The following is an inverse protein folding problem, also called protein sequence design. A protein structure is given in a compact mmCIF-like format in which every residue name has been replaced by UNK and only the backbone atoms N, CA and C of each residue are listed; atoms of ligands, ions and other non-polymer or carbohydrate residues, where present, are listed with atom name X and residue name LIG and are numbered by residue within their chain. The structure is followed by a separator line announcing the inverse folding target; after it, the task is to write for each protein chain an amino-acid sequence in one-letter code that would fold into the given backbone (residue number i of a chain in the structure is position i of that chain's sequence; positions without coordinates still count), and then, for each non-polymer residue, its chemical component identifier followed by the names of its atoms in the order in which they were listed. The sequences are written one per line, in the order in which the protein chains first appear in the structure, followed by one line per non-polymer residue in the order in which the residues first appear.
data_IF_567042287340
#
_entry.id   IF_567042287340
#
_cell.length_a   1.000
_cell.length_b   1.000
_cell.length_c   1.000
_cell.angle_alpha   90.00
_cell.angle_beta   90.00
_cell.angle_gamma   90.00
#
_symmetry.space_group_name_H-M   'P 1'
#
loop_
_entity.id
_entity.type
_entity.pdbx_description
1 polymer ?
#
# COMPACT_ATOMS: atom_id res chain seq x y z
N UNK A 1 -6.13 -9.53 -29.50
CA UNK A 1 -7.21 -9.84 -29.15
C UNK A 1 -7.58 -10.90 -27.98
N UNK A 2 -6.79 -11.96 -28.05
CA UNK A 2 -6.87 -13.30 -27.37
C UNK A 2 -6.23 -12.87 -25.87
N UNK A 3 -4.90 -11.59 -25.22
CA UNK A 3 -4.96 -11.71 -24.44
C UNK A 3 -5.78 -10.40 -23.02
N UNK A 4 -6.77 -9.93 -24.32
CA UNK A 4 -7.77 -9.05 -23.68
C UNK A 4 -9.27 -9.96 -23.07
N UNK A 5 -9.75 -10.80 -23.37
CA UNK A 5 -10.33 -11.67 -23.20
C UNK A 5 -9.81 -12.58 -22.16
N UNK A 6 -8.51 -13.03 -22.47
CA UNK A 6 -8.07 -13.87 -21.40
C UNK A 6 -7.81 -12.52 -19.94
N UNK A 7 -8.00 -11.50 -20.13
CA UNK A 7 -7.44 -10.63 -18.71
C UNK A 7 -8.52 -9.93 -18.24
N UNK A 8 -10.30 -10.39 -19.23
CA UNK A 8 -11.43 -9.66 -19.21
C UNK A 8 -12.15 -11.09 -18.41
N UNK A 9 -11.49 -12.19 -18.17
CA UNK A 9 -11.77 -13.24 -17.19
C UNK A 9 -11.02 -13.42 -16.29
N UNK A 10 -9.94 -12.14 -15.95
CA UNK A 10 -8.96 -12.48 -15.11
C UNK A 10 -9.85 -11.70 -13.80
N UNK A 11 -10.09 -12.24 -12.62
CA UNK A 11 -10.63 -10.80 -11.49
C UNK A 11 -9.49 -9.62 -10.58
N UNK A 12 -8.88 -9.91 -11.02
CA UNK A 12 -7.17 -9.62 -10.63
C UNK A 12 -6.66 -8.04 -11.01
N UNK A 13 -6.55 -6.79 -10.62
CA UNK A 13 -6.00 -5.85 -10.93
C UNK A 13 -5.04 -5.97 -12.31
N UNK A 14 -4.16 -5.32 -13.26
CA UNK A 14 -3.40 -5.43 -13.62
C UNK A 14 -2.36 -4.96 -13.51
N UNK A 15 -1.86 -4.31 -12.44
CA UNK A 15 -0.24 -3.53 -12.07
C UNK A 15 0.77 -4.48 -11.67
N UNK A 16 0.09 -5.83 -10.53
CA UNK A 16 0.97 -6.51 -10.31
C UNK A 16 1.56 -7.57 -11.91
N UNK A 17 1.23 -7.31 -12.39
CA UNK A 17 1.44 -8.28 -13.71
C UNK A 17 2.03 -7.60 -14.71
N UNK A 18 2.01 -6.81 -14.70
CA UNK A 18 2.49 -5.49 -15.68
C UNK A 18 3.98 -5.84 -14.82
N UNK A 19 3.81 -5.36 -13.44
CA UNK A 19 5.33 -5.71 -12.60
C UNK A 19 5.99 -6.50 -12.88
N UNK A 20 5.21 -8.16 -12.92
CA UNK A 20 6.09 -9.16 -13.02
C UNK A 20 6.24 -9.61 -14.53
N UNK A 21 5.86 -8.66 -15.27
CA UNK A 21 6.47 -9.21 -16.69
C UNK A 21 7.52 -8.09 -16.98
N UNK A 22 7.34 -7.03 -16.42
CA UNK A 22 8.92 -6.11 -16.56
C UNK A 22 9.98 -7.09 -15.76
N UNK A 23 9.59 -7.34 -14.54
CA UNK A 23 10.46 -7.57 -13.60
C UNK A 23 10.72 -8.90 -14.71
N UNK A 24 10.16 -10.09 -14.94
CA UNK A 24 10.73 -11.25 -15.67
C UNK A 24 11.67 -10.76 -16.73
N UNK A 25 11.44 -9.79 -17.68
CA UNK A 25 11.78 -9.13 -18.52
C UNK A 25 13.18 -8.73 -18.33
N UNK A 26 13.60 -8.51 -17.28
CA UNK A 26 14.78 -7.91 -16.60
C UNK A 26 15.60 -9.27 -15.94
N UNK A 27 15.15 -9.62 -15.39
CA UNK A 27 15.77 -10.95 -14.64
C UNK A 27 15.78 -12.59 -14.75
N UNK A 28 14.93 -12.74 -16.00
CA UNK A 28 14.95 -13.91 -17.02
C UNK A 28 13.30 -14.31 -16.08
N UNK A 29 13.10 -15.51 -16.67
CA UNK A 29 11.60 -16.66 -16.24
C UNK A 29 11.88 -17.41 -14.87
N UNK A 30 13.03 -17.62 -14.05
CA UNK A 30 13.19 -18.19 -13.24
C UNK A 30 12.66 -18.17 -12.12
N UNK A 31 11.82 -19.74 -11.93
CA UNK A 31 10.69 -18.61 -10.58
C UNK A 31 11.31 -18.22 -8.44
N UNK A 32 12.67 -18.45 -8.86
CA UNK A 32 13.42 -17.60 -7.77
C UNK A 32 12.91 -16.12 -7.72
N UNK A 33 13.87 -15.68 -8.96
CA UNK A 33 13.39 -14.17 -9.59
C UNK A 33 12.37 -13.86 -9.12
N UNK A 34 11.48 -14.40 -10.20
CA UNK A 34 9.49 -13.85 -10.18
C UNK A 34 9.26 -13.96 -8.88
N UNK A 35 9.18 -14.86 -7.52
CA UNK A 35 9.15 -14.90 -6.50
C UNK A 35 9.53 -13.59 -6.16
N UNK A 36 11.11 -12.93 -5.88
CA UNK A 36 11.58 -12.20 -5.63
C UNK A 36 11.37 -10.71 -5.51
N UNK A 37 10.27 -10.62 -6.55
CA UNK A 37 9.59 -9.10 -6.81
C UNK A 37 8.43 -8.80 -5.86
N UNK A 38 8.03 -9.98 -5.26
CA UNK A 38 6.90 -9.97 -3.88
C UNK A 38 8.05 -9.95 -2.54
N UNK A 39 8.63 -10.29 -2.52
CA UNK A 39 9.65 -10.40 -1.20
C UNK A 39 10.35 -8.49 -1.18
N UNK A 40 10.63 -8.60 -2.65
CA UNK A 40 11.16 -7.13 -2.22
C UNK A 40 10.19 -6.17 -1.86
N UNK A 41 9.07 -6.26 -2.11
CA UNK A 41 7.93 -5.54 -1.63
C UNK A 41 7.41 -5.87 -0.04
N UNK A 42 7.57 -7.06 -0.11
CA UNK A 42 7.24 -7.24 1.77
C UNK A 42 8.38 -7.09 2.64
N UNK A 43 9.85 -6.73 2.31
CA UNK A 43 10.92 -5.86 3.14
C UNK A 43 10.68 -4.40 2.78
N UNK A 44 10.38 -4.08 1.55
CA UNK A 44 9.82 -2.49 1.57
C UNK A 44 8.21 -2.35 2.30
N UNK A 45 7.62 -3.56 2.66
CA UNK A 45 6.45 -2.96 3.54
C UNK A 45 6.89 -3.27 4.64
N UNK A 46 7.67 -3.50 5.45
CA UNK A 46 8.41 -3.63 6.86
C UNK A 46 9.33 -2.14 6.71
N UNK A 47 9.87 -1.24 6.24
CA UNK A 47 10.52 -0.54 6.06
C UNK A 47 8.97 0.73 6.28
N UNK A 48 7.86 0.88 5.51
CA UNK A 48 7.14 1.63 5.42
C UNK A 48 6.56 1.79 6.88
N UNK A 49 5.94 0.66 6.86
CA UNK A 49 5.32 0.09 8.13
C UNK A 49 6.06 0.77 9.58
N UNK A 50 7.43 0.83 9.69
CA UNK A 50 8.13 1.53 10.64
C UNK A 50 7.71 2.89 10.44
N UNK A 51 7.53 3.51 8.96
CA UNK A 51 7.79 5.16 9.33
C UNK A 51 6.02 5.41 9.62
N UNK A 52 5.24 4.24 9.25
CA UNK A 52 4.01 5.01 9.64
C UNK A 52 3.54 4.87 11.27
N UNK A 53 4.01 3.56 11.47
CA UNK A 53 3.96 3.37 13.06
C UNK A 53 4.64 4.45 13.62
N UNK A 54 5.70 4.78 13.00
CA UNK A 54 6.78 6.10 13.97
C UNK A 54 6.54 7.24 13.65
N UNK A 55 5.31 7.90 12.89
CA UNK A 55 4.95 9.25 12.59
C UNK A 55 3.57 9.43 13.23
N UNK A 56 2.69 7.84 13.45
CA UNK A 56 1.56 8.21 14.50
C UNK A 56 1.60 8.31 16.28
N UNK A 57 2.63 7.39 16.55
CA UNK A 57 2.96 7.47 17.79
C UNK A 57 4.51 7.88 17.79
N UNK A 58 5.37 7.02 18.03
CA UNK A 58 7.12 7.08 18.56
C UNK A 58 8.00 6.31 17.72
N UNK A 59 9.27 6.59 18.22
CA UNK A 59 10.42 5.81 17.32
C UNK A 59 10.11 4.51 18.12
N UNK A 60 9.43 3.87 19.17
CA UNK A 60 9.40 2.31 19.97
C UNK A 60 8.06 2.06 18.53
N UNK A 61 7.29 2.23 18.76
CA UNK A 61 6.26 1.94 17.77
C UNK A 61 6.12 1.44 16.25
N UNK A 62 7.49 2.25 15.80
CA UNK A 62 8.21 2.18 14.61
C UNK A 62 8.59 0.63 14.55
N UNK A 63 9.39 0.97 15.61
CA UNK A 63 10.40 -0.50 15.66
C UNK A 63 9.78 -1.79 16.09
N UNK A 64 8.35 -1.42 16.90
CA UNK A 64 8.13 -2.55 17.07
C UNK A 64 6.96 -3.46 16.45
N UNK A 65 6.39 -2.54 15.64
CA UNK A 65 5.53 -2.76 14.12
C UNK A 65 6.36 -3.08 12.85
N UNK A 66 7.29 -2.53 12.43
CA UNK A 66 8.62 -3.32 11.95
C UNK A 66 8.74 -4.24 11.50
N UNK A 67 9.29 -5.10 13.73
CA UNK A 67 9.75 -5.71 13.96
C UNK A 67 8.67 -7.16 13.93
N UNK A 68 7.46 -6.76 14.23
CA UNK A 68 5.96 -7.65 13.99
C UNK A 68 5.94 -7.87 12.65
N UNK A 69 6.10 -7.28 11.93
CA UNK A 69 5.53 -7.59 9.94
C UNK A 69 6.61 -8.84 10.32
N UNK A 70 7.98 -8.45 10.44
CA UNK A 70 9.34 -9.25 9.93
C UNK A 70 9.21 -9.85 9.98
N UNK A 71 8.54 -10.72 11.51
CA UNK A 71 8.67 -12.18 11.91
C UNK A 71 7.29 -12.67 11.55
N UNK A 72 5.94 -12.05 11.20
CA UNK A 72 4.88 -12.48 10.89
C UNK A 72 4.76 -13.53 9.44
N UNK A 73 4.79 -15.12 10.14
CA UNK A 73 4.58 -16.23 9.67
C UNK A 73 3.65 -15.74 7.75
N UNK A 74 2.69 -14.87 8.16
CA UNK A 74 1.69 -14.73 7.03
C UNK A 74 2.29 -13.43 6.49
N UNK A 75 2.58 -13.25 6.55
CA UNK A 75 3.70 -11.80 6.19
C UNK A 75 4.80 -12.50 4.95
N UNK A 76 5.38 -13.06 5.84
CA UNK A 76 6.88 -14.29 4.95
C UNK A 76 6.41 -14.86 4.19
N UNK A 77 5.10 -15.57 4.26
CA UNK A 77 4.86 -16.74 3.33
C UNK A 77 4.30 -16.16 1.90
N UNK A 78 3.44 -14.78 2.26
CA UNK A 78 3.03 -14.31 1.23
C UNK A 78 3.70 -13.15 0.28
N UNK A 79 5.07 -12.99 1.13
CA UNK A 79 6.35 -12.48 0.74
C UNK A 79 6.99 -12.94 -0.75
N UNK A 80 6.98 -14.72 -0.30
CA UNK A 80 7.27 -15.65 -0.92
C UNK A 80 6.47 -16.20 -2.26
N UNK A 81 5.07 -15.74 -1.89
CA UNK A 81 4.25 -16.19 -3.18
C UNK A 81 4.27 -15.42 -4.46
N UNK A 82 4.70 -15.87 -5.32
CA UNK A 82 4.31 -14.91 -6.70
C UNK A 82 3.16 -14.18 -6.91
N UNK A 83 2.61 -13.01 -6.43
CA UNK A 83 1.37 -13.13 -5.92
C UNK A 83 1.20 -11.22 -4.99
N UNK A 84 -0.07 -10.97 -5.77
CA UNK A 84 0.04 -9.12 -5.48
C UNK A 84 -0.27 -8.77 -4.22
N UNK A 85 -0.16 -9.58 -3.40
CA UNK A 85 -0.84 -9.38 -1.91
C UNK A 85 -0.05 -8.38 -1.05
N UNK A 86 2.01 -8.56 -1.20
CA UNK A 86 2.69 -7.98 -0.65
C UNK A 86 2.54 -6.45 -1.26
N UNK A 87 2.72 -6.27 -2.15
CA UNK A 87 2.38 -5.09 -3.14
C UNK A 87 1.17 -4.22 -2.68
N UNK A 88 0.15 -4.98 -2.77
CA UNK A 88 -0.99 -3.89 -1.94
C UNK A 88 -0.61 -3.72 -0.60
N UNK A 89 -0.17 -4.37 0.22
CA UNK A 89 0.04 -4.01 1.64
C UNK A 89 0.79 -2.90 1.86
N UNK A 90 1.94 -3.09 0.95
CA UNK A 90 3.05 -2.01 0.10
C UNK A 90 2.63 -0.37 0.35
N UNK A 91 1.39 -0.36 -0.86
CA UNK A 91 0.59 0.56 -1.60
C UNK A 91 -0.56 1.54 -0.42
N UNK A 92 -0.82 0.35 0.40
CA UNK A 92 -2.04 0.35 1.10
C UNK A 92 -0.78 1.44 2.78
N UNK A 93 -0.18 0.97 3.05
CA UNK A 93 0.96 1.70 4.00
C UNK A 93 1.56 2.79 3.74
N UNK A 94 1.73 2.95 1.94
CA UNK A 94 2.46 4.42 1.90
C UNK A 94 1.20 5.37 1.83
N UNK A 95 -0.05 4.71 1.33
CA UNK A 95 -1.49 5.65 1.23
C UNK A 95 -1.27 6.25 2.68
N UNK A 96 -1.58 5.25 3.29
CA UNK A 96 -2.17 5.88 4.95
C UNK A 96 -1.19 6.65 5.39
N UNK A 97 0.46 6.01 5.29
CA UNK A 97 2.01 7.56 5.76
C UNK A 97 1.54 9.01 4.64
N UNK A 98 0.66 8.72 4.06
CA UNK A 98 0.57 10.48 3.08
C UNK A 98 -0.46 10.88 3.50
N UNK A 99 -1.45 10.06 3.81
CA UNK A 99 -2.81 10.82 4.66
C UNK A 99 -2.50 11.06 5.81
N UNK A 100 -1.73 10.67 7.01
CA UNK A 100 -1.04 11.41 8.04
C UNK A 100 -0.57 12.79 7.64
N UNK A 101 0.48 12.59 6.78
CA UNK A 101 1.37 13.50 6.07
C UNK A 101 0.50 14.87 5.65
N UNK A 102 -0.59 14.36 5.01
CA UNK A 102 -1.86 15.92 4.32
C UNK A 102 -2.30 16.10 5.66
N UNK A 103 -2.86 15.44 6.74
CA UNK A 103 -3.40 16.05 7.99
C UNK A 103 -2.90 16.98 8.49
N UNK A 104 -1.10 16.44 8.72
CA UNK A 104 -0.97 17.33 9.47
C UNK A 104 0.52 18.90 9.26
N UNK A 105 0.25 18.77 8.01
CA UNK A 105 1.18 19.70 6.85
C UNK A 105 0.19 20.06 6.00
N UNK A 106 -0.75 19.82 5.19
CA UNK A 106 -1.44 20.03 3.84
C UNK A 106 -0.50 19.96 2.75
N UNK A 107 0.75 19.58 3.11
CA UNK A 107 1.93 19.62 1.69
C UNK A 107 1.33 18.90 0.24
N UNK A 108 1.68 19.78 -1.07
CA UNK A 108 1.42 18.87 -2.11
C UNK A 108 1.81 17.69 -2.52
N UNK A 109 2.92 17.42 -1.96
CA UNK A 109 3.26 16.21 -2.16
C UNK A 109 2.97 14.67 -1.29
N UNK A 110 2.19 15.33 -0.14
CA UNK A 110 1.40 14.13 0.60
C UNK A 110 0.06 13.70 -0.40
N UNK A 111 -0.28 14.71 -1.03
CA UNK A 111 -1.29 14.36 -2.05
C UNK A 111 -0.98 13.53 -3.03
N UNK A 112 0.07 13.78 -3.60
CA UNK A 112 0.81 12.85 -5.24
C UNK A 112 0.95 11.80 -4.41
N UNK A 113 1.64 11.68 -3.63
CA UNK A 113 2.29 10.24 -3.08
C UNK A 113 0.91 9.25 -2.49
N UNK A 114 -0.30 10.35 -1.67
CA UNK A 114 -1.40 9.55 -1.71
C UNK A 114 -2.43 9.32 -2.56
N UNK A 115 -2.46 9.81 -3.92
CA UNK A 115 -3.43 9.50 -4.94
C UNK A 115 -2.47 8.26 -5.89
N UNK A 116 -1.24 8.55 -5.49
CA UNK A 116 -0.63 7.16 -6.50
C UNK A 116 -0.39 5.96 -5.85
N UNK A 117 -0.35 6.10 -4.48
CA UNK A 117 -0.63 4.67 -3.48
C UNK A 117 -2.14 4.69 -3.60
N UNK A 118 -3.11 4.72 -3.85
CA UNK A 118 -4.25 4.39 -3.70
C UNK A 118 -4.76 4.03 -5.05
N UNK A 119 -4.09 4.82 -5.97
CA UNK A 119 -4.49 4.10 -7.54
C UNK A 119 -3.78 3.04 -7.56
N UNK A 120 -2.54 2.81 -7.52
CA UNK A 120 -1.26 1.35 -7.34
C UNK A 120 -2.33 0.58 -6.40
N UNK A 121 -2.61 0.44 -5.58
CA UNK A 121 -3.11 -0.16 -4.61
C UNK A 121 -4.53 -1.02 -5.26
N UNK A 122 -5.55 0.07 -5.62
CA UNK A 122 -6.73 -0.44 -6.83
C UNK A 122 -6.44 -1.28 -7.73
N UNK A 123 -5.10 -1.19 -8.45
CA UNK A 123 -4.65 -1.61 -9.50
C UNK A 123 -3.90 -2.82 -9.57
N UNK A 124 -3.82 -2.93 -8.31
CA UNK A 124 -3.19 -4.13 -7.38
C UNK A 124 -4.17 -5.58 -7.01
N UNK A 125 -4.89 -4.42 -6.44
CA UNK A 125 -5.84 -5.70 -5.29
C UNK A 125 -7.41 -4.90 -5.20
N UNK A 126 -8.79 -5.01 -5.36
CA UNK A 126 -9.76 -4.19 -5.29
C UNK A 126 -10.02 -4.18 -4.11
N UNK A 127 -9.91 -5.23 -3.13
CA UNK A 127 -10.35 -4.83 -2.26
C UNK A 127 -9.85 -3.91 -1.37
N UNK A 128 -8.77 -3.27 -1.80
CA UNK A 128 -7.86 -2.05 -1.34
C UNK A 128 -8.87 -0.61 -1.13
N UNK A 129 -9.84 -0.99 -2.18
CA UNK A 129 -11.01 0.17 -2.00
C UNK A 129 -11.71 0.16 -0.52
N UNK A 130 -11.74 -0.30 0.18
CA UNK A 130 -11.75 -0.37 2.17
C UNK A 130 -11.09 0.94 2.97
N UNK A 131 -9.39 0.75 1.84
CA UNK A 131 -8.32 1.89 2.72
C UNK A 131 -8.94 3.70 1.98
N UNK A 132 -9.70 3.36 0.67
CA UNK A 132 -9.77 4.40 0.37
C UNK A 132 -11.48 5.25 1.30
N UNK A 133 -12.04 4.05 1.32
CA UNK A 133 -13.62 4.62 2.06
C UNK A 133 -12.85 5.00 3.46
N UNK A 134 -12.35 4.39 4.39
CA UNK A 134 -12.00 4.45 5.23
C UNK A 134 -11.00 5.28 5.72
N UNK A 135 -10.22 5.82 5.05
CA UNK A 135 -9.33 6.90 5.26
C UNK A 135 -9.99 8.33 5.22
N UNK A 136 -11.15 8.82 3.58
CA UNK A 136 -11.69 9.47 3.05
C UNK A 136 -12.97 10.24 4.26
N UNK A 137 -13.42 8.60 4.26
CA UNK A 137 -14.61 9.18 5.77
C UNK A 137 -13.82 9.89 7.03
N UNK A 138 -13.01 9.02 7.45
CA UNK A 138 -11.94 9.90 8.81
C UNK A 138 -11.60 11.22 8.59
N UNK A 139 -11.09 11.56 6.99
CA UNK A 139 -10.94 13.03 6.82
C UNK A 139 -11.95 13.77 6.97
N UNK A 140 -13.25 13.63 6.59
CA UNK A 140 -14.61 13.99 6.51
C UNK A 140 -15.08 14.02 7.80
N UNK A 141 -14.84 13.19 8.35
CA UNK A 141 -15.30 13.55 9.90
C UNK A 141 -14.28 14.21 10.80
N UNK A 142 -13.37 14.20 10.57
CA UNK A 142 -12.20 15.24 11.34
C UNK A 142 -12.28 16.93 10.73
N UNK A 143 -12.57 16.81 9.55
CA UNK A 143 -12.99 18.31 9.10
C UNK A 143 -14.21 18.74 9.74
N UNK A 144 -15.55 17.77 9.43
CA UNK A 144 -16.40 18.17 10.28
C UNK A 144 -16.75 18.72 11.91
N UNK A 145 -15.83 17.83 12.76
CA UNK A 145 -15.77 18.17 13.92
C UNK A 145 -14.66 19.60 14.26
N UNK A 146 -13.82 20.05 13.24
CA UNK A 146 -13.06 21.06 13.51
C UNK A 146 -13.54 22.64 13.11
N UNK A 147 -14.78 21.98 11.69
CA UNK A 147 -15.76 23.20 11.60
C UNK A 147 -16.45 23.51 12.61
N UNK A 148 -17.62 22.54 13.47
CA UNK A 148 -18.39 22.68 14.53
C UNK A 148 -17.45 23.49 15.66
N UNK A 149 -16.48 23.28 16.05
CA UNK A 149 -15.71 23.92 17.18
C UNK A 149 -15.28 25.03 16.64
N UNK A 150 -15.09 25.77 15.90
CA UNK A 150 -15.04 26.99 15.29
C UNK A 150 -16.70 27.71 15.00
N UNK A 151 -17.55 27.08 14.82
CA UNK A 151 -18.69 27.85 14.87
C UNK A 151 -19.28 28.14 16.34
N UNK A 152 -18.54 27.87 17.17
CA UNK A 152 -18.91 27.99 18.65
C UNK A 152 -18.43 28.82 19.89
N UNK A 153 -17.17 29.24 18.85
CA UNK A 153 -16.47 30.32 19.51
C UNK A 153 -16.53 31.15 18.72
#
# INVERSE_FOLDING_TARGET
LQLIERTASDVHPPLYYLLLHLWQGATGGNEFALRFLSVAAGVLGVAFLYKLAAALGDRRAGWLAGFFLAISPFAVVWSQEMRMYTWAALWTTLGLWAAWGLWQTSRWRYWVVYVLACVAALWTLYLTVTLLVITNVAFLAAWQHRRWNRSLL
#
